data_IF_560155996409
#
_entry.id   IF_560155996409
#
_cell.length_a   1.000
_cell.length_b   1.000
_cell.length_c   1.000
_cell.angle_alpha   90.00
_cell.angle_beta   90.00
_cell.angle_gamma   90.00
#
_symmetry.space_group_name_H-M   'P 1'
#
loop_
_entity.id
_entity.type
_entity.pdbx_description
1 polymer ?
#
# COMPACT_ATOMS: atom_id res chain seq x y z
N UNK A 1 22.34 -10.35 -42.32
CA UNK A 1 22.08 -11.26 -41.56
C UNK A 1 23.55 -11.78 -40.86
N UNK A 2 23.39 -10.86 -39.28
CA UNK A 2 24.76 -10.38 -38.28
C UNK A 2 24.10 -11.07 -37.20
N UNK A 3 25.02 -12.14 -36.63
CA UNK A 3 24.97 -12.79 -35.60
C UNK A 3 25.40 -12.03 -34.37
N UNK A 4 24.56 -11.80 -33.37
CA UNK A 4 24.60 -11.31 -32.43
C UNK A 4 25.62 -12.07 -31.36
N UNK A 5 26.59 -12.36 -31.09
CA UNK A 5 27.54 -12.62 -29.76
C UNK A 5 26.90 -12.38 -29.01
N UNK A 6 26.61 -12.95 -27.69
CA UNK A 6 26.02 -12.20 -26.19
C UNK A 6 27.29 -12.50 -25.61
N UNK A 7 28.04 -11.81 -25.12
CA UNK A 7 29.10 -11.78 -24.14
C UNK A 7 28.56 -12.60 -22.75
N UNK A 8 29.59 -13.79 -22.89
CA UNK A 8 29.50 -14.28 -20.86
C UNK A 8 30.35 -13.39 -20.17
N UNK A 9 29.12 -12.77 -19.21
CA UNK A 9 30.06 -11.87 -18.36
C UNK A 9 30.91 -12.85 -17.33
N UNK A 10 32.19 -12.28 -16.53
CA UNK A 10 33.16 -13.53 -15.90
C UNK A 10 32.43 -13.54 -14.47
N UNK A 11 32.67 -14.77 -14.06
CA UNK A 11 31.78 -15.23 -12.79
C UNK A 11 33.33 -15.75 -11.75
N UNK A 12 34.21 -15.31 -12.13
CA UNK A 12 35.81 -15.27 -10.64
C UNK A 12 36.47 -13.98 -10.52
N UNK A 13 36.23 -13.58 -9.42
CA UNK A 13 37.05 -12.54 -8.51
C UNK A 13 36.78 -12.88 -7.05
N UNK A 14 35.39 -13.59 -6.67
CA UNK A 14 35.52 -13.58 -5.02
C UNK A 14 35.60 -14.93 -4.01
N UNK A 15 36.19 -15.64 -4.68
CA UNK A 15 36.64 -17.31 -4.23
C UNK A 15 38.51 -17.21 -4.25
N UNK A 16 38.45 -16.28 -2.93
CA UNK A 16 40.11 -16.39 -2.17
C UNK A 16 40.04 -15.51 -1.12
N UNK A 17 39.15 -15.70 0.18
CA UNK A 17 39.57 -15.44 1.32
C UNK A 17 39.40 -16.61 2.48
N UNK A 18 40.80 -16.32 2.87
CA UNK A 18 40.39 -17.60 3.98
C UNK A 18 39.54 -17.69 5.33
N UNK A 19 39.05 -18.31 5.46
CA UNK A 19 37.81 -18.19 6.97
C UNK A 19 38.90 -18.39 8.04
N UNK A 20 38.55 -16.89 8.88
CA UNK A 20 39.04 -16.17 9.82
C UNK A 20 38.47 -17.69 11.28
N UNK A 21 38.93 -18.20 11.92
CA UNK A 21 38.60 -19.52 13.31
C UNK A 21 37.29 -18.83 13.81
N UNK A 22 36.20 -19.17 13.50
CA UNK A 22 35.42 -18.92 14.51
C UNK A 22 34.97 -19.26 15.55
N UNK A 23 35.53 -18.26 16.86
CA UNK A 23 35.09 -18.51 18.30
C UNK A 23 33.63 -18.41 18.49
N UNK A 24 33.46 -19.86 18.86
CA UNK A 24 32.38 -19.92 19.34
C UNK A 24 31.92 -19.44 20.64
N UNK A 25 31.44 -18.30 20.40
CA UNK A 25 30.53 -17.52 21.50
C UNK A 25 29.16 -18.26 21.36
N UNK A 26 28.59 -19.31 22.25
CA UNK A 26 27.46 -19.43 22.78
C UNK A 26 26.55 -18.00 23.24
N UNK A 27 26.04 -17.59 22.11
CA UNK A 27 25.05 -15.97 22.70
C UNK A 27 23.69 -16.74 23.92
N UNK A 28 23.85 -16.39 24.62
CA UNK A 28 22.89 -16.70 25.68
C UNK A 28 21.80 -16.46 25.50
N UNK A 29 20.77 -16.56 24.14
CA UNK A 29 19.91 -15.68 23.85
C UNK A 29 18.48 -16.71 23.58
N UNK A 30 19.25 -18.11 23.12
CA UNK A 30 18.22 -19.20 22.67
C UNK A 30 17.07 -19.38 23.55
N UNK A 31 16.84 -18.84 24.30
CA UNK A 31 15.24 -19.31 25.54
C UNK A 31 14.82 -18.02 26.27
N UNK A 32 14.49 -16.90 25.40
CA UNK A 32 13.26 -16.15 26.25
C UNK A 32 12.54 -16.41 25.88
N UNK A 33 11.34 -16.46 26.33
CA UNK A 33 10.07 -17.06 25.42
C UNK A 33 9.55 -15.91 24.76
N UNK A 34 9.36 -16.35 23.29
CA UNK A 34 9.22 -15.02 22.34
C UNK A 34 7.26 -14.26 22.72
N UNK A 35 7.36 -13.36 23.02
CA UNK A 35 6.01 -13.10 23.40
C UNK A 35 4.97 -13.04 22.46
N UNK A 36 4.35 -13.47 22.37
CA UNK A 36 3.51 -14.05 21.62
C UNK A 36 2.36 -12.64 21.12
N UNK A 37 2.64 -12.77 19.29
CA UNK A 37 2.11 -11.80 18.54
C UNK A 37 0.82 -11.35 18.56
N UNK A 38 -0.06 -10.74 18.85
CA UNK A 38 -1.59 -10.34 19.18
C UNK A 38 -1.35 -9.44 18.00
N UNK A 39 -2.90 -9.32 17.53
CA UNK A 39 -3.62 -8.52 16.55
C UNK A 39 -3.54 -7.27 16.92
N UNK A 40 -3.65 -6.95 18.46
CA UNK A 40 -3.41 -5.79 19.59
C UNK A 40 -2.37 -5.07 19.36
N UNK A 41 -1.33 -6.12 19.81
CA UNK A 41 0.44 -5.76 19.69
C UNK A 41 0.53 -5.28 17.92
N UNK A 42 0.37 -5.44 17.79
CA UNK A 42 0.67 -5.44 16.08
C UNK A 42 -0.41 -3.80 15.52
N UNK A 43 -1.44 -3.94 15.97
CA UNK A 43 -2.12 -2.21 15.94
C UNK A 43 -1.23 -1.22 16.11
N UNK A 44 -0.90 -1.45 17.86
CA UNK A 44 -0.30 -0.95 18.54
C UNK A 44 1.10 -0.27 17.93
N UNK A 45 1.97 -1.12 17.70
CA UNK A 45 3.16 -0.86 16.68
C UNK A 45 3.46 -0.30 15.70
N UNK A 46 2.10 -0.74 14.86
CA UNK A 46 1.97 0.47 13.37
C UNK A 46 1.60 1.59 14.00
N UNK A 47 -0.03 2.16 14.66
CA UNK A 47 0.26 3.23 15.16
C UNK A 47 1.54 3.94 15.80
N UNK A 48 2.83 3.13 16.46
CA UNK A 48 3.97 3.99 17.15
C UNK A 48 4.47 4.30 16.13
N UNK A 49 4.91 3.34 14.84
CA UNK A 49 6.08 3.36 13.64
C UNK A 49 5.47 4.31 12.90
N UNK A 50 4.02 4.33 12.19
CA UNK A 50 3.58 5.76 11.49
C UNK A 50 3.76 6.83 12.39
N UNK A 51 3.29 7.11 14.18
CA UNK A 51 3.64 8.08 14.54
C UNK A 51 5.36 8.60 14.35
N UNK A 52 5.96 7.97 13.92
CA UNK A 52 7.28 7.87 13.60
C UNK A 52 7.70 8.46 12.07
N UNK A 53 6.67 8.46 11.27
CA UNK A 53 6.95 8.93 9.70
C UNK A 53 7.19 10.27 10.58
N UNK A 54 6.65 11.29 11.26
CA UNK A 54 6.55 12.46 11.03
C UNK A 54 7.60 13.16 12.41
N UNK A 55 7.92 14.22 11.90
CA UNK A 55 8.97 14.73 12.82
C UNK A 55 8.42 15.22 14.29
N UNK A 56 9.39 14.91 15.69
CA UNK A 56 8.44 14.98 16.64
C UNK A 56 7.93 15.87 17.26
N UNK A 57 6.92 15.68 18.15
CA UNK A 57 5.33 16.73 18.76
C UNK A 57 4.95 17.40 17.11
N UNK A 58 4.92 16.83 15.78
CA UNK A 58 3.72 16.75 14.40
C UNK A 58 3.88 15.57 13.81
N UNK A 59 2.53 15.63 13.33
CA UNK A 59 2.02 14.23 12.73
C UNK A 59 0.87 14.01 14.32
N UNK A 60 0.23 12.97 13.61
CA UNK A 60 -1.32 12.48 14.21
C UNK A 60 -1.05 11.38 15.33
N UNK A 61 -1.92 11.94 16.51
CA UNK A 61 -2.21 10.59 17.56
C UNK A 61 -3.14 9.55 17.38
N UNK A 62 -2.58 8.47 16.98
CA UNK A 62 -3.38 7.21 16.66
C UNK A 62 -3.39 6.55 17.78
N UNK A 63 -4.45 6.53 18.25
CA UNK A 63 -4.92 5.73 19.83
C UNK A 63 -5.44 4.18 18.80
N UNK A 64 -4.94 3.33 19.38
CA UNK A 64 -5.91 1.92 19.36
C UNK A 64 -6.05 1.69 20.52
N UNK A 65 -7.98 1.23 20.43
CA UNK A 65 -8.71 0.56 21.42
C UNK A 65 -10.01 -0.65 21.04
N UNK A 66 -9.50 -1.46 21.89
CA UNK A 66 -10.25 -2.78 21.87
C UNK A 66 -11.64 -2.70 21.94
N UNK A 67 -12.78 -2.88 21.32
CA UNK A 67 -14.54 -2.61 21.70
C UNK A 67 -15.09 -3.47 21.38
N UNK A 68 -15.99 -4.23 21.72
CA UNK A 68 -17.06 -4.62 21.07
C UNK A 68 -17.59 -3.87 20.11
N UNK A 69 -17.16 -4.37 18.75
CA UNK A 69 -17.30 -3.91 17.41
C UNK A 69 -17.28 -5.00 16.40
N UNK A 70 -18.34 -4.82 15.14
CA UNK A 70 -18.47 -5.95 14.46
C UNK A 70 -17.30 -5.55 13.59
N UNK A 71 -16.62 -4.40 13.07
CA UNK A 71 -15.56 -4.76 11.83
C UNK A 71 -14.46 -3.50 12.98
N UNK A 72 -13.29 -3.61 12.23
CA UNK A 72 -12.62 -2.27 12.60
C UNK A 72 -12.74 -1.30 12.13
N UNK A 73 -12.67 0.39 12.65
CA UNK A 73 -13.44 1.23 12.34
C UNK A 73 -12.21 2.72 13.07
N UNK A 74 -12.55 3.57 12.88
CA UNK A 74 -12.22 4.41 13.36
C UNK A 74 -13.04 5.33 13.61
N UNK A 75 -13.72 5.73 15.18
CA UNK A 75 -14.38 6.22 16.48
C UNK A 75 -13.94 7.69 16.52
N UNK A 76 -15.03 9.06 16.54
CA UNK A 76 -14.61 10.16 17.31
C UNK A 76 -14.10 10.86 15.97
N UNK A 77 -13.97 12.41 16.43
CA UNK A 77 -13.13 13.17 16.05
C UNK A 77 -12.07 14.15 16.56
N UNK A 78 -10.91 14.76 15.76
CA UNK A 78 -10.24 15.61 16.89
C UNK A 78 -9.46 14.53 17.06
N UNK A 79 -9.35 15.49 18.35
CA UNK A 79 -8.29 14.71 19.40
C UNK A 79 -8.81 13.41 19.71
N UNK A 80 -10.03 13.13 19.70
CA UNK A 80 -10.61 11.77 20.43
C UNK A 80 -11.05 11.03 19.40
N UNK A 81 -10.49 11.15 18.44
CA UNK A 81 -10.31 10.07 17.35
C UNK A 81 -9.29 9.05 17.39
N UNK A 82 -9.80 7.92 17.29
CA UNK A 82 -9.60 6.30 17.63
C UNK A 82 -9.60 5.46 16.41
N UNK A 83 -8.79 4.76 16.75
CA UNK A 83 -9.12 3.26 15.66
C UNK A 83 -9.36 1.80 16.74
N UNK A 84 -10.72 1.75 16.30
CA UNK A 84 -11.15 0.75 17.32
C UNK A 84 -11.19 -0.62 16.33
N UNK A 85 -10.56 -1.49 16.91
CA UNK A 85 -10.56 -3.03 16.29
C UNK A 85 -11.19 -3.94 17.71
N UNK A 86 -12.06 -5.02 16.81
CA UNK A 86 -12.86 -6.13 17.29
C UNK A 86 -12.23 -6.82 18.29
N UNK A 87 -12.72 -7.77 19.50
CA UNK A 87 -11.93 -8.38 20.22
C UNK A 87 -11.47 -9.53 19.49
N UNK A 88 -12.06 -10.12 18.58
CA UNK A 88 -11.67 -11.31 17.41
C UNK A 88 -10.10 -10.84 16.74
N UNK A 89 -9.83 -9.76 16.13
CA UNK A 89 -9.59 -9.51 15.48
C UNK A 89 -8.02 -8.92 16.93
N UNK A 90 -8.42 -8.49 17.85
CA UNK A 90 -6.95 -8.09 18.79
C UNK A 90 -6.68 -8.82 19.44
N UNK A 91 -7.17 -10.35 20.04
CA UNK A 91 -6.85 -11.71 20.26
C UNK A 91 -6.16 -12.60 19.10
N UNK A 92 -6.69 -12.40 17.93
CA UNK A 92 -5.80 -13.35 16.80
C UNK A 92 -4.61 -13.27 17.41
N UNK A 93 -3.79 -14.19 17.18
CA UNK A 93 -2.50 -14.44 17.06
C UNK A 93 -1.81 -14.17 15.63
N UNK A 94 -0.61 -13.56 15.21
CA UNK A 94 -0.12 -13.53 14.16
C UNK A 94 1.32 -14.56 14.29
N UNK A 95 0.66 -15.80 13.93
CA UNK A 95 1.91 -16.56 13.41
C UNK A 95 2.18 -16.36 11.83
N UNK A 96 1.97 -15.94 11.18
CA UNK A 96 2.27 -16.43 9.52
C UNK A 96 1.82 -14.73 9.29
N UNK A 97 2.40 -14.88 7.75
CA UNK A 97 2.83 -13.45 7.12
C UNK A 97 1.43 -12.85 6.57
N UNK A 98 0.92 -14.41 6.12
CA UNK A 98 -0.67 -14.07 5.13
C UNK A 98 -1.59 -13.37 6.73
N UNK A 99 -1.60 -13.29 8.37
CA UNK A 99 -2.26 -12.78 8.62
C UNK A 99 -1.60 -11.15 9.32
N UNK A 100 -0.54 -11.53 8.88
CA UNK A 100 0.29 -10.17 9.39
C UNK A 100 -0.23 -9.09 8.45
N UNK A 101 -0.36 -9.55 7.28
CA UNK A 101 -0.28 -8.82 5.41
C UNK A 101 -1.78 -8.44 6.18
N UNK A 102 -2.77 -9.42 6.32
CA UNK A 102 -4.49 -9.10 6.31
C UNK A 102 -4.69 -8.13 7.54
N UNK A 103 -3.83 -8.03 8.87
CA UNK A 103 -4.04 -7.44 9.37
C UNK A 103 -3.60 -5.71 9.43
N UNK A 104 -2.62 -5.90 8.68
CA UNK A 104 -1.67 -4.35 8.40
C UNK A 104 -2.36 -3.72 7.49
N UNK A 105 -3.25 -4.22 6.65
CA UNK A 105 -4.55 -3.85 5.02
C UNK A 105 -5.46 -2.77 6.60
N UNK A 106 -5.95 -3.72 7.18
CA UNK A 106 -6.85 -3.39 7.90
C UNK A 106 -6.53 -1.94 8.62
N UNK A 107 -5.33 -2.48 9.20
CA UNK A 107 -5.07 -0.93 10.19
C UNK A 107 -4.33 0.32 9.20
N UNK A 108 -4.03 -0.12 8.14
CA UNK A 108 -3.43 0.87 7.16
C UNK A 108 -5.11 1.97 6.63
N UNK A 109 -5.43 1.11 6.34
CA UNK A 109 -7.05 1.30 5.71
C UNK A 109 -7.47 2.73 7.30
N UNK A 110 -7.83 2.01 8.47
CA UNK A 110 -8.07 2.96 9.35
C UNK A 110 -7.52 3.99 9.51
N UNK A 111 -5.76 3.57 9.37
CA UNK A 111 -4.93 5.20 9.64
C UNK A 111 -5.19 6.00 8.31
N UNK A 112 -5.44 5.71 7.09
CA UNK A 112 -6.23 6.57 6.31
C UNK A 112 -6.96 7.10 6.24
N UNK A 113 -8.16 6.88 7.09
CA UNK A 113 -9.08 7.37 7.65
C UNK A 113 -9.22 8.63 8.86
N UNK A 114 -8.25 7.87 9.53
CA UNK A 114 -7.86 9.07 10.66
C UNK A 114 -6.82 9.81 9.84
N UNK A 115 -5.75 9.88 9.44
CA UNK A 115 -5.17 11.17 8.89
C UNK A 115 -5.59 12.00 7.95
N UNK A 116 -6.74 11.28 7.29
CA UNK A 116 -7.40 12.14 5.54
C UNK A 116 -9.01 12.55 6.88
N UNK A 117 -8.87 12.55 8.06
CA UNK A 117 -9.76 13.20 8.73
C UNK A 117 -11.87 12.57 7.81
N UNK A 118 -11.76 11.25 7.34
CA UNK A 118 -12.88 10.85 6.91
C UNK A 118 -13.81 11.02 8.20
N UNK A 119 -13.50 11.08 9.51
CA UNK A 119 -14.84 11.09 10.15
C UNK A 119 -14.89 12.40 11.13
N UNK A 120 -14.48 13.40 10.59
CA UNK A 120 -14.83 14.47 11.15
C UNK A 120 -16.00 15.16 11.02
N UNK A 121 -16.39 14.87 9.89
CA UNK A 121 -17.66 15.33 8.80
C UNK A 121 -18.36 14.36 8.26
N UNK A 122 -20.14 14.35 8.77
CA UNK A 122 -20.74 13.08 8.00
C UNK A 122 -20.64 13.62 6.27
N UNK A 123 -20.87 12.14 5.68
CA UNK A 123 -20.66 12.78 4.35
C UNK A 123 -22.18 12.91 3.91
N UNK A 124 -22.05 13.59 2.77
CA UNK A 124 -22.95 14.24 1.79
C UNK A 124 -23.91 13.24 1.30
N UNK A 125 -23.70 12.39 0.57
CA UNK A 125 -24.16 11.43 0.34
C UNK A 125 -23.23 10.11 -0.23
N UNK A 126 -24.32 8.82 -1.05
CA UNK A 126 -23.21 7.60 -0.85
C UNK A 126 -22.56 7.59 -1.84
N UNK A 127 -21.81 9.11 -2.77
CA UNK A 127 -20.69 8.78 -3.56
C UNK A 127 -19.71 9.26 -2.57
N UNK A 128 -19.74 10.55 -1.93
CA UNK A 128 -19.13 11.07 -1.16
C UNK A 128 -18.72 9.49 0.11
N UNK A 129 -19.28 8.78 0.60
CA UNK A 129 -19.12 7.67 1.26
C UNK A 129 -17.77 6.63 0.18
N UNK A 130 -18.66 6.26 -0.85
CA UNK A 130 -17.37 5.52 -1.51
C UNK A 130 -16.07 5.93 -2.20
N UNK A 131 -16.42 7.20 -2.00
CA UNK A 131 -14.79 8.00 -2.61
C UNK A 131 -14.14 7.78 -1.34
N UNK A 132 -14.68 8.38 -0.35
CA UNK A 132 -13.57 8.14 1.03
C UNK A 132 -13.24 6.98 0.97
N UNK A 133 -13.37 5.91 0.88
CA UNK A 133 -13.64 4.46 1.12
C UNK A 133 -12.29 3.67 -0.01
N UNK A 134 -12.79 4.07 -0.79
CA UNK A 134 -12.28 4.24 -2.30
C UNK A 134 -10.57 4.69 -2.01
N UNK A 135 -10.31 5.91 -1.43
CA UNK A 135 -9.09 6.51 -1.33
C UNK A 135 -8.45 5.67 -0.06
N UNK A 136 -9.11 4.99 0.56
CA UNK A 136 -8.97 5.02 1.81
C UNK A 136 -8.14 3.25 2.02
N UNK A 137 -8.31 2.54 0.95
CA UNK A 137 -7.88 0.88 0.28
C UNK A 137 -6.69 1.43 -0.18
N UNK A 138 -6.59 2.20 -1.38
CA UNK A 138 -5.47 2.70 -1.88
C UNK A 138 -4.41 3.16 -1.07
N UNK A 139 -4.82 4.24 -0.27
CA UNK A 139 -3.79 4.88 0.99
C UNK A 139 -3.22 3.89 1.85
N UNK A 140 -4.28 3.33 2.47
CA UNK A 140 -4.24 2.25 3.67
C UNK A 140 -3.13 0.97 2.95
N UNK A 141 -2.69 0.80 1.87
CA UNK A 141 -2.02 -0.42 1.32
C UNK A 141 -0.72 0.10 1.04
N UNK A 142 -0.59 2.00 0.89
CA UNK A 142 0.52 2.06 0.93
C UNK A 142 1.26 2.47 2.41
N UNK A 143 0.19 2.47 3.04
CA UNK A 143 0.62 2.69 4.53
C UNK A 143 1.17 1.21 5.05
N UNK A 144 0.75 0.15 5.20
CA UNK A 144 1.10 -1.29 5.05
C UNK A 144 2.35 -1.43 4.72
N UNK A 145 2.89 -0.58 3.11
CA UNK A 145 4.20 -1.22 2.73
C UNK A 145 4.94 -0.32 3.55
N UNK A 146 4.56 1.17 3.66
CA UNK A 146 5.52 2.25 4.25
C UNK A 146 5.85 1.56 5.81
N UNK A 147 4.97 1.21 6.54
CA UNK A 147 5.24 0.17 7.94
C UNK A 147 6.43 -0.79 7.63
N UNK A 148 6.17 -1.66 6.51
CA UNK A 148 7.11 -2.50 6.83
C UNK A 148 8.22 -2.22 6.43
N UNK A 149 8.55 -1.56 5.36
CA UNK A 149 9.83 -1.02 5.10
C UNK A 149 10.57 -0.31 5.76
N UNK A 150 9.87 0.65 6.34
CA UNK A 150 10.17 1.84 7.18
C UNK A 150 9.82 1.74 8.51
N UNK A 151 8.90 1.15 9.42
CA UNK A 151 8.63 0.82 10.52
C UNK A 151 9.69 0.39 11.07
N UNK A 152 10.21 0.81 12.28
CA UNK A 152 11.44 0.00 13.39
C UNK A 152 10.80 -1.31 13.48
N UNK A 153 9.73 -1.14 14.53
CA UNK A 153 8.70 -2.08 15.54
C UNK A 153 8.28 -2.93 14.13
N UNK A 154 7.63 -2.97 13.35
CA UNK A 154 6.94 -3.48 12.50
C UNK A 154 7.75 -4.12 11.35
N UNK A 155 8.74 -3.32 11.01
CA UNK A 155 10.40 -4.13 9.97
C UNK A 155 10.63 -5.09 10.71
N UNK A 156 10.68 -5.42 12.66
CA UNK A 156 11.63 -5.91 13.22
C UNK A 156 10.40 -6.98 13.19
N UNK A 157 9.33 -7.47 13.52
CA UNK A 157 8.21 -8.60 13.11
C UNK A 157 8.43 -9.12 11.39
N UNK A 158 8.46 -8.36 10.96
CA UNK A 158 8.72 -8.92 9.56
C UNK A 158 9.64 -8.95 8.86
N UNK A 159 10.91 -8.70 8.97
CA UNK A 159 12.07 -9.55 8.91
C UNK A 159 12.14 -10.98 9.08
N UNK A 160 12.06 -11.65 9.95
CA UNK A 160 11.92 -12.95 9.81
C UNK A 160 11.32 -13.75 9.17
N UNK A 161 9.78 -13.46 8.59
CA UNK A 161 9.21 -14.02 7.76
C UNK A 161 9.83 -14.42 6.26
N UNK A 162 10.91 -13.59 5.94
CA UNK A 162 11.20 -13.66 4.66
C UNK A 162 12.72 -13.41 4.68
N UNK A 163 12.90 -14.45 5.02
CA UNK A 163 14.72 -14.47 4.93
C UNK A 163 15.32 -15.38 3.70
N UNK A 164 16.62 -15.19 2.95
CA UNK A 164 17.24 -15.28 1.74
C UNK A 164 16.43 -15.05 0.60
N UNK A 165 16.78 -15.69 -0.80
CA UNK A 165 16.56 -15.11 -2.05
C UNK A 165 15.05 -14.84 -2.66
N UNK A 166 14.27 -14.34 -3.51
CA UNK A 166 13.18 -13.95 -3.55
C UNK A 166 11.88 -13.43 -2.52
N UNK A 167 12.42 -12.83 -1.61
CA UNK A 167 11.51 -11.81 -0.80
C UNK A 167 10.71 -11.27 -1.09
N UNK A 168 10.56 -10.52 -2.18
CA UNK A 168 9.65 -9.48 -2.38
C UNK A 168 8.65 -10.13 -3.22
N UNK A 169 8.77 -12.11 -4.08
CA UNK A 169 7.66 -12.27 -4.85
C UNK A 169 6.67 -13.15 -3.35
N UNK A 170 7.60 -14.06 -2.83
CA UNK A 170 7.08 -14.52 -1.51
C UNK A 170 6.15 -13.64 -0.60
N UNK A 171 6.58 -12.39 -0.80
CA UNK A 171 5.68 -11.16 -0.10
C UNK A 171 4.04 -11.04 -0.35
N UNK A 172 4.78 -10.75 -1.82
CA UNK A 172 3.21 -10.43 -2.75
C UNK A 172 2.33 -11.47 -2.64
N UNK A 173 3.04 -12.45 -2.61
CA UNK A 173 2.17 -13.85 -3.04
C UNK A 173 1.30 -13.91 -1.74
N UNK A 174 1.52 -13.75 -0.02
CA UNK A 174 1.74 -13.66 1.44
C UNK A 174 0.47 -12.36 1.04
N UNK A 175 0.74 -11.17 0.18
CA UNK A 175 -0.34 -9.68 0.47
C UNK A 175 -1.92 -10.39 -0.65
N UNK A 176 -1.64 -11.33 -1.19
CA UNK A 176 -2.64 -11.93 -2.64
C UNK A 176 -3.60 -12.59 -1.60
N UNK A 177 -2.82 -13.39 -1.08
CA UNK A 177 -3.59 -14.53 0.19
C UNK A 177 -4.38 -13.44 1.41
N UNK A 178 -3.80 -12.42 1.83
CA UNK A 178 -4.41 -11.78 2.44
C UNK A 178 -5.42 -10.60 1.81
N UNK A 179 -5.66 -10.29 0.84
CA UNK A 179 -6.65 -9.58 0.00
C UNK A 179 -7.56 -10.56 -0.01
N UNK A 180 -7.17 -11.96 -0.32
CA UNK A 180 -8.14 -12.99 -0.64
C UNK A 180 -9.27 -12.79 0.81
N UNK A 181 -8.42 -13.15 2.08
CA UNK A 181 -9.47 -13.20 3.23
C UNK A 181 -9.79 -11.69 3.49
N UNK A 182 -9.66 -10.64 2.60
CA UNK A 182 -10.16 -9.44 3.26
C UNK A 182 -11.64 -9.33 2.18
N UNK A 183 -11.52 -10.20 0.86
CA UNK A 183 -12.53 -10.26 0.06
C UNK A 183 -13.85 -11.24 0.96
N UNK A 184 -13.29 -12.28 1.73
CA UNK A 184 -13.94 -13.42 2.00
C UNK A 184 -14.51 -13.27 3.51
N UNK A 185 -14.42 -11.77 4.13
CA UNK A 185 -14.24 -11.49 5.61
C UNK A 185 -14.77 -9.89 5.38
N UNK A 186 -14.32 -9.22 4.81
CA UNK A 186 -14.57 -7.54 5.18
C UNK A 186 -15.19 -7.13 4.17
N UNK A 187 -14.92 -7.20 2.45
CA UNK A 187 -15.33 -6.74 1.24
C UNK A 187 -16.65 -7.17 0.82
N UNK A 188 -17.91 -6.79 1.72
CA UNK A 188 -19.19 -6.77 1.56
C UNK A 188 -19.82 -6.11 0.50
N UNK A 189 -20.38 -6.50 -0.41
CA UNK A 189 -21.35 -5.55 -1.58
C UNK A 189 -22.58 -4.63 -0.43
N UNK A 190 -22.19 -3.32 -0.47
CA UNK A 190 -22.82 -2.56 0.24
C UNK A 190 -22.80 -1.30 -0.58
N UNK A 191 -23.86 -0.70 -0.94
CA UNK A 191 -23.82 1.15 -1.44
C UNK A 191 -23.10 1.98 -0.83
N UNK A 192 -22.40 1.95 0.45
CA UNK A 192 -21.93 2.68 0.51
C UNK A 192 -20.13 2.63 0.46
N UNK A 193 -19.95 1.44 0.06
CA UNK A 193 -18.12 1.10 -0.47
C UNK A 193 -17.86 0.45 -1.83
N UNK A 194 -17.14 1.08 -2.10
CA UNK A 194 -16.41 0.67 -3.87
C UNK A 194 -17.19 -1.17 -4.04
N UNK A 195 -17.16 -1.56 -4.89
CA UNK A 195 -17.29 -2.76 -5.34
C UNK A 195 -16.09 -3.96 -4.92
N UNK A 196 -16.73 -4.98 -4.52
CA UNK A 196 -15.02 -5.61 -3.96
C UNK A 196 -14.28 -5.87 -4.95
N UNK A 197 -13.95 -6.24 -6.59
CA UNK A 197 -13.51 -6.18 -7.02
C UNK A 197 -12.18 -4.56 -7.01
N UNK A 198 -13.05 -3.77 -7.31
CA UNK A 198 -12.78 -1.89 -7.50
C UNK A 198 -11.74 -2.17 -6.07
N UNK A 199 -12.13 -2.18 -4.90
CA UNK A 199 -11.10 -2.44 -3.32
C UNK A 199 -10.31 -3.47 -3.59
N UNK A 200 -10.20 -4.34 -4.03
CA UNK A 200 -9.00 -5.84 -4.28
C UNK A 200 -7.82 -4.44 -5.47
N UNK A 201 -8.44 -4.20 -6.42
CA UNK A 201 -8.06 -3.41 -7.14
C UNK A 201 -6.90 -2.07 -6.36
N UNK A 202 -7.89 -1.43 -5.82
CA UNK A 202 -6.86 -0.24 -5.31
C UNK A 202 -5.77 -0.64 -4.09
N UNK A 203 -5.87 -1.33 -3.48
CA UNK A 203 -4.75 -2.17 -2.95
C UNK A 203 -3.78 -2.91 -3.57
N UNK A 204 -4.12 -3.29 -4.93
CA UNK A 204 -3.00 -3.85 -6.13
C UNK A 204 -2.06 -2.47 -6.15
N UNK A 205 -3.23 -1.09 -6.91
CA UNK A 205 -2.77 -0.24 -7.16
C UNK A 205 -1.68 1.13 -5.95
N UNK A 206 -1.97 0.67 -4.87
CA UNK A 206 -1.49 1.31 -3.50
C UNK A 206 -0.05 0.61 -3.33
N UNK A 207 -0.05 -0.55 -3.44
CA UNK A 207 1.09 -1.53 -3.26
C UNK A 207 2.04 -1.33 -4.47
N UNK A 208 1.39 -1.06 -6.16
CA UNK A 208 2.47 -0.83 -7.21
C UNK A 208 2.54 0.54 -6.63
N UNK A 209 2.43 1.82 -6.36
CA UNK A 209 2.33 2.82 -6.46
C UNK A 209 3.47 2.96 -5.76
N UNK A 210 3.94 2.18 -3.85
CA UNK A 210 4.51 2.28 -3.29
C UNK A 210 5.97 1.54 -4.04
N UNK A 211 5.90 0.29 -4.52
CA UNK A 211 6.88 -0.18 -4.88
C UNK A 211 7.94 0.34 -5.96
N UNK A 212 6.84 1.30 -7.16
CA UNK A 212 7.32 2.43 -7.91
C UNK A 212 8.53 3.13 -7.47
N UNK A 213 8.13 4.19 -6.07
CA UNK A 213 9.08 4.96 -5.63
C UNK A 213 10.43 4.00 -5.25
N UNK A 214 10.05 2.97 -4.11
CA UNK A 214 11.08 1.66 -3.75
C UNK A 214 12.13 1.50 -4.51
N UNK A 215 11.62 0.96 -5.90
CA UNK A 215 12.33 0.29 -7.09
C UNK A 215 12.92 1.09 -8.36
N UNK A 216 12.17 2.71 -8.11
CA UNK A 216 12.87 3.41 -9.05
C UNK A 216 14.32 3.83 -9.45
N UNK A 217 14.90 4.11 -10.39
CA UNK A 217 16.67 3.01 -10.67
C UNK A 217 17.06 2.35 -10.13
N UNK A 218 16.32 0.94 -9.70
CA UNK A 218 17.08 0.16 -8.78
C UNK A 218 16.83 -0.99 -9.77
N UNK A 219 15.68 -1.14 -10.13
CA UNK A 219 15.35 -2.38 -10.74
C UNK A 219 15.25 -2.01 -12.65
N UNK A 220 15.79 -2.65 -13.46
CA UNK A 220 16.13 -2.49 -15.08
C UNK A 220 14.71 -2.95 -15.83
N UNK A 221 14.02 -3.90 -15.26
CA UNK A 221 13.15 -4.66 -15.93
C UNK A 221 11.68 -3.76 -15.36
N UNK A 222 10.71 -3.35 -16.18
CA UNK A 222 9.64 -2.83 -15.76
C UNK A 222 8.38 -4.04 -15.70
N UNK A 223 9.10 -5.59 -15.65
CA UNK A 223 8.26 -6.40 -15.42
C UNK A 223 7.42 -6.63 -14.09
N UNK A 224 7.87 -6.30 -13.29
CA UNK A 224 7.58 -5.84 -12.01
C UNK A 224 6.41 -5.61 -11.80
N UNK A 225 6.03 -4.48 -12.28
CA UNK A 225 5.01 -3.31 -12.57
C UNK A 225 3.47 -4.69 -12.88
N UNK A 226 3.55 -5.85 -14.08
CA UNK A 226 2.83 -6.51 -14.16
C UNK A 226 2.74 -7.93 -12.58
N UNK A 227 3.88 -8.09 -12.60
CA UNK A 227 3.81 -9.36 -11.43
C UNK A 227 3.03 -8.83 -9.76
N UNK A 228 3.12 -7.69 -9.75
CA UNK A 228 2.65 -7.06 -8.61
C UNK A 228 0.94 -7.77 -8.76
N UNK A 229 0.06 -6.96 -9.91
CA UNK A 229 -1.12 -7.14 -10.03
C UNK A 229 -1.53 -8.58 -10.35
N UNK A 230 -0.51 -9.44 -10.76
CA UNK A 230 -0.87 -10.60 -11.21
C UNK A 230 -0.88 -11.45 -9.50
N UNK A 231 0.19 -10.85 -8.60
CA UNK A 231 0.17 -11.51 -7.17
C UNK A 231 -1.01 -11.26 -6.58
N UNK A 232 -1.49 -10.13 -6.82
CA UNK A 232 -2.62 -9.36 -5.33
C UNK A 232 -4.27 -10.27 -6.24
N UNK A 233 -4.49 -9.61 -7.69
CA UNK A 233 -5.17 -9.61 -7.48
C UNK A 233 -5.79 -11.83 -8.19
N UNK A 234 -4.96 -12.10 -8.59
CA UNK A 234 -5.04 -13.86 -8.77
C UNK A 234 -4.29 -15.04 -7.92
N UNK A 235 -3.72 -13.85 -7.12
CA UNK A 235 -3.42 -14.92 -5.79
C UNK A 235 -4.24 -15.97 -4.62
N UNK A 236 -5.16 -15.51 -4.60
CA UNK A 236 -6.36 -16.07 -3.96
C UNK A 236 -7.35 -16.44 -4.77
N UNK A 237 -7.78 -17.43 -4.51
CA UNK A 237 -8.99 -18.16 -4.96
C UNK A 237 -10.40 -17.16 -5.29
N UNK A 238 -10.64 -16.23 -3.98
CA UNK A 238 -11.63 -15.48 -3.77
C UNK A 238 -11.29 -14.20 -4.48
N UNK A 239 -10.30 -13.66 -4.76
CA UNK A 239 -9.53 -12.22 -5.40
C UNK A 239 -9.84 -12.87 -7.19
N UNK A 240 -9.52 -13.86 -7.54
CA UNK A 240 -9.66 -14.58 -8.49
C UNK A 240 -11.15 -14.86 -9.65
N UNK A 241 -11.79 -15.61 -8.45
CA UNK A 241 -13.31 -15.18 -8.84
C UNK A 241 -14.20 -14.32 -9.50
N UNK A 242 -13.84 -13.02 -8.19
CA UNK A 242 -13.37 -11.66 -8.86
C UNK A 242 -13.43 -11.07 -10.07
N UNK A 243 -12.37 -11.47 -10.51
CA UNK A 243 -11.55 -10.77 -11.45
C UNK A 243 -11.86 -11.73 -12.97
N UNK A 244 -12.61 -12.69 -12.81
CA UNK A 244 -13.52 -13.83 -13.82
C UNK A 244 -14.41 -12.52 -14.34
N UNK A 245 -15.32 -11.63 -13.97
CA UNK A 245 -15.92 -10.51 -14.27
C UNK A 245 -15.51 -9.05 -13.97
N UNK A 246 -14.87 -8.62 -15.40
CA UNK A 246 -13.95 -7.74 -15.61
C UNK A 246 -15.27 -6.47 -15.72
N UNK A 247 -16.25 -6.73 -15.94
CA UNK A 247 -17.04 -5.91 -16.18
C UNK A 247 -17.34 -4.82 -14.78
N UNK A 248 -17.34 -5.70 -13.55
CA UNK A 248 -17.52 -5.12 -12.53
C UNK A 248 -16.18 -4.01 -11.83
N UNK A 249 -15.61 -3.91 -12.31
CA UNK A 249 -14.26 -2.99 -12.27
C UNK A 249 -15.15 -1.89 -13.02
N UNK A 250 -15.27 -0.80 -12.20
CA UNK A 250 -15.70 0.44 -12.95
C UNK A 250 -14.70 1.18 -13.17
N UNK A 251 -14.22 2.21 -14.16
CA UNK A 251 -13.51 3.37 -14.25
C UNK A 251 -13.63 4.67 -13.80
N UNK A 252 -15.02 4.32 -12.96
CA UNK A 252 -15.70 5.65 -12.55
C UNK A 252 -14.78 6.77 -11.70
N UNK A 253 -14.09 7.48 -12.88
CA UNK A 253 -12.92 8.78 -12.34
C UNK A 253 -14.21 9.66 -10.98
N UNK A 254 -15.06 9.21 -11.25
CA UNK A 254 -16.36 10.31 -9.94
C UNK A 254 -15.64 10.18 -8.61
N UNK A 255 -15.48 8.75 -8.43
CA UNK A 255 -14.65 8.56 -6.80
C UNK A 255 -13.46 9.24 -6.85
N UNK A 256 -12.29 9.30 -7.65
CA UNK A 256 -11.38 9.68 -7.41
C UNK A 256 -11.50 11.34 -7.36
N UNK A 257 -12.18 11.76 -7.96
CA UNK A 257 -12.62 13.08 -8.15
C UNK A 257 -13.36 13.50 -6.90
N UNK A 258 -14.11 12.81 -6.07
CA UNK A 258 -14.76 13.15 -4.89
C UNK A 258 -14.05 12.72 -3.38
N UNK A 259 -13.06 12.05 -3.94
CA UNK A 259 -12.23 11.85 -2.89
C UNK A 259 -11.39 13.15 -3.10
N UNK A 260 -10.43 13.61 -4.10
CA UNK A 260 -9.96 14.82 -3.98
C UNK A 260 -10.81 15.91 -3.21
N UNK A 261 -11.94 16.05 -4.24
CA UNK A 261 -12.33 17.50 -3.53
C UNK A 261 -12.67 17.41 -1.70
N UNK A 262 -12.98 15.83 -1.00
CA UNK A 262 -12.59 15.69 -0.09
C UNK A 262 -11.55 16.21 0.98
N UNK A 263 -10.68 15.81 -0.05
CA UNK A 263 -9.25 16.49 0.80
C UNK A 263 -8.92 17.89 0.71
N UNK A 264 -9.23 18.32 -0.30
CA UNK A 264 -8.60 19.67 -0.48
C UNK A 264 -9.51 20.35 0.19
N UNK A 265 -10.97 19.90 0.56
CA UNK A 265 -11.71 20.67 1.55
C UNK A 265 -11.44 20.53 3.04
N UNK A 266 -10.88 19.21 3.34
CA UNK A 266 -10.14 19.23 4.53
C UNK A 266 -8.64 19.63 4.79
N UNK A 267 -8.05 20.07 3.63
CA UNK A 267 -6.89 20.38 3.73
C UNK A 267 -7.13 22.06 4.19
N UNK A 268 -8.01 22.65 3.44
CA UNK A 268 -8.22 23.89 3.21
C UNK A 268 -6.91 24.79 2.49
N UNK A 269 -6.30 25.81 3.32
CA UNK A 269 -5.34 27.14 3.14
C UNK A 269 -3.77 26.01 3.73
N UNK A 270 -3.72 25.15 4.60
CA UNK A 270 -2.79 24.31 5.16
C UNK A 270 -1.88 23.50 3.71
N UNK A 271 -0.44 24.12 4.18
CA UNK A 271 0.12 23.14 3.25
C UNK A 271 -0.02 21.60 3.17
N UNK A 272 -0.60 21.06 4.13
CA UNK A 272 -1.34 19.49 4.22
C UNK A 272 -2.25 19.40 5.08
N UNK A 273 -3.32 18.44 5.13
CA UNK A 273 -4.12 18.11 6.00
C UNK A 273 -3.49 17.58 7.46
N UNK A 274 -2.27 17.28 7.75
CA UNK A 274 -1.22 17.25 8.78
C UNK A 274 0.17 17.30 8.56
N UNK A 275 0.36 18.35 8.91
CA UNK A 275 1.99 18.70 8.29
C UNK A 275 3.42 17.79 9.51
N UNK A 276 3.93 18.36 9.06
CA UNK A 276 5.44 17.16 9.87
C UNK A 276 5.69 15.45 9.64
N UNK A 277 5.31 15.24 7.84
CA UNK A 277 5.72 13.99 7.18
C UNK A 277 7.24 14.35 7.00
N UNK A 278 8.16 13.55 7.02
CA UNK A 278 9.18 13.60 6.89
C UNK A 278 9.36 13.47 5.58
N UNK A 279 10.69 14.23 4.84
CA UNK A 279 10.72 14.23 3.22
C UNK A 279 11.06 13.24 2.55
N UNK A 280 12.05 12.01 2.97
CA UNK A 280 12.13 10.98 2.82
C UNK A 280 10.32 9.90 2.53
N UNK A 281 9.27 10.23 3.31
CA UNK A 281 8.24 9.31 3.04
C UNK A 281 7.07 10.41 2.36
N UNK A 282 7.50 11.43 1.61
CA UNK A 282 6.43 12.49 1.02
C UNK A 282 6.02 11.85 -0.24
N UNK A 283 7.01 11.49 -0.98
CA UNK A 283 6.46 10.69 -2.54
C UNK A 283 5.69 9.56 -2.12
N UNK A 284 5.76 9.31 -0.81
CA UNK A 284 4.79 7.90 -0.70
C UNK A 284 3.63 8.15 -0.29
N UNK A 285 3.58 9.02 1.24
CA UNK A 285 2.09 8.91 1.86
C UNK A 285 2.20 10.77 2.06
N UNK A 286 2.02 11.57 0.98
CA UNK A 286 2.12 12.75 1.02
C UNK A 286 0.54 13.17 1.33
N UNK A 287 0.03 14.12 2.21
CA UNK A 287 -1.17 14.47 2.64
C UNK A 287 -1.23 15.81 2.23
N UNK A 288 -0.85 16.35 1.18
CA UNK A 288 -0.69 17.42 0.41
C UNK A 288 -1.66 17.51 -1.16
N UNK A 289 -2.78 17.42 -1.41
CA UNK A 289 -3.71 17.75 -2.47
C UNK A 289 -3.77 18.73 -2.87
N UNK A 290 -2.98 19.95 -3.00
CA UNK A 290 -2.44 21.13 -3.86
C UNK A 290 -1.63 20.63 -4.66
N UNK A 291 -0.91 19.81 -5.95
CA UNK A 291 -0.56 19.38 -6.50
C UNK A 291 -0.66 20.69 -7.48
N UNK A 292 0.28 21.38 -8.59
CA UNK A 292 0.33 21.96 -9.71
C UNK A 292 -0.24 20.86 -10.74
N UNK A 293 -0.59 21.80 -11.53
CA UNK A 293 -1.12 21.01 -13.28
C UNK A 293 0.24 20.70 -13.82
N UNK A 294 1.57 21.57 -13.63
CA UNK A 294 2.65 21.16 -14.23
C UNK A 294 3.13 19.54 -13.35
N UNK A 295 3.30 19.30 -12.30
CA UNK A 295 3.33 18.12 -11.39
C UNK A 295 2.43 17.19 -11.66
N UNK A 296 1.39 17.24 -12.07
CA UNK A 296 0.54 16.30 -12.58
C UNK A 296 1.06 16.01 -13.83
N UNK A 297 1.31 16.98 -14.66
CA UNK A 297 1.67 16.38 -16.14
C UNK A 297 3.05 15.72 -16.25
N UNK A 298 4.15 16.05 -15.38
CA UNK A 298 5.31 15.56 -15.09
C UNK A 298 4.82 13.69 -14.80
N UNK A 299 4.64 13.84 -13.46
CA UNK A 299 4.04 11.89 -12.99
C UNK A 299 2.88 11.68 -14.10
N UNK A 300 2.13 12.18 -15.19
CA UNK A 300 1.74 11.15 -16.39
C UNK A 300 2.57 11.09 -17.17
N UNK A 301 3.43 11.48 -17.38
CA UNK A 301 4.63 11.74 -18.57
C UNK A 301 5.38 10.34 -18.30
N UNK A 302 6.23 10.56 -17.03
CA UNK A 302 6.82 9.42 -16.71
C UNK A 302 6.33 8.06 -16.49
N UNK A 303 4.96 8.10 -16.30
CA UNK A 303 4.05 6.99 -16.03
C UNK A 303 3.95 5.95 -17.79
N UNK A 304 3.45 7.14 -18.45
CA UNK A 304 3.62 6.74 -20.31
C UNK A 304 4.85 6.36 -20.45
N UNK A 305 6.16 6.81 -20.12
CA UNK A 305 7.70 6.09 -20.33
C UNK A 305 7.79 4.65 -19.76
N UNK A 306 7.16 4.50 -18.46
CA UNK A 306 7.31 3.62 -18.76
C UNK A 306 6.37 1.78 -18.46
N UNK A 307 4.80 2.88 -19.10
CA UNK A 307 4.28 1.82 -19.68
C UNK A 307 4.64 1.12 -21.29
N UNK A 308 5.30 2.72 -21.83
CA UNK A 308 5.78 2.57 -23.31
C UNK A 308 6.93 1.60 -22.93
N UNK A 309 8.18 1.70 -22.45
CA UNK A 309 9.31 0.25 -21.95
C UNK A 309 8.79 -1.08 -21.86
N UNK A 310 7.55 -1.11 -20.97
CA UNK A 310 6.98 -2.04 -20.90
C UNK A 310 6.58 -2.88 -21.78
N UNK A 311 5.79 -2.14 -22.59
CA UNK A 311 5.15 -2.45 -23.80
C UNK A 311 6.43 -2.99 -24.79
N UNK A 312 7.09 -2.62 -25.08
CA UNK A 312 8.57 -3.13 -25.46
C UNK A 312 8.65 -4.70 -25.06
N UNK A 313 9.33 -4.62 -24.01
CA UNK A 313 9.26 -5.76 -23.38
C UNK A 313 8.86 -7.21 -23.42
N UNK A 314 7.25 -6.55 -23.77
CA UNK A 314 6.62 -7.35 -23.87
C UNK A 314 6.48 -8.00 -24.91
N UNK A 315 7.01 -7.77 -26.39
CA UNK A 315 6.99 -7.57 -27.89
C UNK A 315 6.03 -6.90 -28.69
N UNK A 316 5.01 -5.97 -27.53
CA UNK A 316 3.82 -5.58 -28.06
C UNK A 316 4.26 -3.90 -27.96
N UNK A 317 4.86 -3.11 -28.75
CA UNK A 317 5.05 -1.85 -28.45
C UNK A 317 3.87 -1.16 -28.37
N UNK A 318 2.86 -1.38 -29.21
CA UNK A 318 1.59 0.01 -29.38
C UNK A 318 0.83 -0.34 -28.10
N UNK A 319 0.85 -1.40 -27.21
CA UNK A 319 -0.29 -1.88 -26.47
C UNK A 319 -1.17 -0.54 -25.75
N UNK A 320 -0.48 0.35 -25.31
CA UNK A 320 -0.89 1.21 -24.51
C UNK A 320 -1.15 2.61 -25.24
N UNK A 321 -0.65 2.61 -26.61
CA UNK A 321 -0.94 3.60 -27.09
C UNK A 321 -2.25 4.32 -27.50
N UNK A 322 -3.17 3.53 -27.82
CA UNK A 322 -4.88 3.52 -28.08
C UNK A 322 -5.37 4.23 -26.42
N UNK A 323 -4.89 3.85 -24.89
CA UNK A 323 -4.99 4.39 -23.69
C UNK A 323 -4.15 5.59 -23.52
N UNK A 324 -3.52 6.06 -24.08
CA UNK A 324 -2.55 7.18 -24.33
C UNK A 324 -3.30 8.38 -24.90
N UNK A 325 -3.88 8.19 -25.97
CA UNK A 325 -4.51 8.98 -26.97
C UNK A 325 -6.43 9.28 -26.27
N UNK A 326 -6.80 8.51 -25.28
CA UNK A 326 -7.96 8.97 -24.81
C UNK A 326 -8.25 9.49 -23.40
N UNK A 327 -7.30 9.97 -22.73
CA UNK A 327 -7.04 10.59 -21.93
C UNK A 327 -6.44 11.82 -22.34
N UNK A 328 -7.57 13.12 -22.26
CA UNK A 328 -7.49 14.32 -22.93
C UNK A 328 -6.97 15.45 -21.40
N UNK A 329 -6.06 16.58 -22.42
CA UNK A 329 -5.75 17.78 -21.77
C UNK A 329 -7.29 18.04 -20.60
N UNK A 330 -7.96 17.90 -21.13
CA UNK A 330 -9.20 18.59 -20.55
C UNK A 330 -9.51 17.77 -18.96
N UNK A 331 -9.41 16.27 -19.35
CA UNK A 331 -9.66 15.29 -18.26
C UNK A 331 -8.78 15.51 -16.97
N UNK A 332 -7.48 16.06 -17.06
CA UNK A 332 -6.57 16.28 -16.31
C UNK A 332 -6.67 17.58 -15.57
N UNK A 333 -7.14 18.77 -16.31
CA UNK A 333 -7.90 19.95 -15.84
C UNK A 333 -8.98 20.20 -15.10
N UNK A 334 -10.21 19.05 -15.54
CA UNK A 334 -10.85 18.69 -14.44
C UNK A 334 -10.83 18.19 -13.22
N UNK A 335 -9.58 17.30 -13.23
CA UNK A 335 -9.08 16.45 -11.82
C UNK A 335 -8.35 17.80 -11.02
N UNK A 336 -7.83 18.60 -11.81
CA UNK A 336 -6.66 19.83 -10.80
C UNK A 336 -7.69 21.34 -10.47
N UNK A 337 -9.07 21.32 -11.11
CA UNK A 337 -10.19 22.41 -11.05
C UNK A 337 -11.26 21.90 -9.54
#
# INVERSE_FOLDING_TARGET
>A
MAEIQISKYDRRSYLNQKPAKKTKFRSREDNMPQEILTGEKLARAAAADFRNFFYPFTGPSIKICVEAANYPCVRGSGSNARIVIPNEMAEEVIDTPDKLHFHLLIIGHEIAHLVHKHCDRKDRDKAESRSVEYWADFYGAKVMMTLITYGEKIGMIYRPFYTGQSKLEKALNSMGIAVGRLVESIYVEHVLYPAPAERVSLVSNGITSFLRHELAGKVHSPGWMISVPMRILFGAPATRRLMNDPEKISNDLSLIKGARRRHLEVQGEKTAIIPGLKPRLQPILSLSYTISYAEMERGRRQTWEELDRLAVELGEPDLFKEAKSSWSTKELLEIVT
#
